data_IF_244335290995
#
_entry.id   IF_244335290995
#
_cell.length_a   1.000
_cell.length_b   1.000
_cell.length_c   1.000
_cell.angle_alpha   90.00
_cell.angle_beta   90.00
_cell.angle_gamma   90.00
#
_symmetry.space_group_name_H-M   'P 1'
#
loop_
_entity.id
_entity.type
_entity.pdbx_description
1 polymer ?
#
# COMPACT_ATOMS: atom_id res chain seq x y z
N UNK A 1 -59.41 52.61 24.76
CA UNK A 1 -58.16 52.69 25.46
C UNK A 1 -57.65 51.19 25.18
N UNK A 2 -56.93 51.40 23.82
CA UNK A 2 -56.17 49.99 23.04
C UNK A 2 -54.75 50.42 23.22
N UNK A 3 -55.16 48.77 24.18
CA UNK A 3 -53.36 48.61 24.95
C UNK A 3 -52.48 47.79 23.56
N UNK A 4 -51.23 47.83 23.43
CA UNK A 4 -50.33 47.73 22.71
C UNK A 4 -49.72 45.87 22.87
N UNK A 5 -49.89 45.77 21.57
CA UNK A 5 -48.89 44.66 21.69
C UNK A 5 -47.67 44.35 21.54
N UNK A 6 -46.86 43.77 22.97
CA UNK A 6 -45.20 43.53 22.79
C UNK A 6 -45.15 42.44 22.10
N UNK A 7 -44.54 42.42 21.22
CA UNK A 7 -44.30 41.42 20.39
C UNK A 7 -42.38 41.18 21.13
N UNK A 8 -42.47 40.27 21.71
CA UNK A 8 -41.28 39.56 22.29
C UNK A 8 -40.12 39.28 20.81
N UNK A 9 -38.73 39.45 20.83
CA UNK A 9 -38.04 38.44 19.83
C UNK A 9 -37.97 37.43 19.70
N UNK A 10 -37.91 36.07 18.58
CA UNK A 10 -37.49 34.49 18.79
C UNK A 10 -35.83 35.32 18.62
N UNK A 11 -35.06 34.72 19.59
CA UNK A 11 -33.20 34.38 19.43
C UNK A 11 -33.21 33.20 18.80
N UNK A 12 -33.20 33.48 17.86
CA UNK A 12 -33.22 31.60 16.93
C UNK A 12 -31.28 31.75 17.45
N UNK A 13 -30.75 30.53 18.48
CA UNK A 13 -29.69 29.81 18.75
C UNK A 13 -29.15 29.05 17.01
N UNK A 14 -28.99 29.44 16.70
CA UNK A 14 -28.09 28.51 15.73
C UNK A 14 -26.83 27.91 16.26
N UNK A 15 -27.63 26.47 16.35
CA UNK A 15 -26.56 25.60 16.79
C UNK A 15 -25.64 25.27 15.15
N UNK A 16 -24.30 25.99 15.69
CA UNK A 16 -23.35 25.61 14.35
C UNK A 16 -23.06 23.72 14.36
N UNK A 17 -22.98 22.83 13.99
CA UNK A 17 -22.74 21.95 13.78
C UNK A 17 -21.37 21.79 13.06
N UNK A 18 -20.25 21.59 14.16
CA UNK A 18 -18.84 21.75 13.99
C UNK A 18 -18.78 20.68 13.22
N UNK A 19 -18.93 20.43 11.41
CA UNK A 19 -18.77 18.61 11.20
C UNK A 19 -17.06 18.95 11.13
N UNK A 20 -16.46 17.91 12.14
CA UNK A 20 -15.07 17.63 12.13
C UNK A 20 -14.63 17.03 10.82
N UNK A 21 -14.14 17.20 9.98
CA UNK A 21 -13.41 16.62 8.83
C UNK A 21 -12.46 16.14 9.18
N UNK A 22 -12.37 15.04 9.42
CA UNK A 22 -11.13 14.05 10.02
C UNK A 22 -11.08 14.17 8.16
N UNK A 23 -9.50 14.20 7.60
CA UNK A 23 -8.90 14.16 6.59
C UNK A 23 -8.67 12.35 7.01
N UNK A 24 -9.01 11.77 5.54
CA UNK A 24 -8.70 10.46 4.98
C UNK A 24 -7.47 10.72 5.25
N UNK A 25 -6.14 9.77 6.19
CA UNK A 25 -4.86 9.66 5.34
C UNK A 25 -5.23 8.46 4.31
N UNK A 26 -4.92 8.94 3.00
CA UNK A 26 -4.58 8.42 2.35
C UNK A 26 -3.40 8.15 2.55
N UNK A 27 -3.01 6.53 2.05
CA UNK A 27 -1.79 5.63 2.42
C UNK A 27 -0.74 6.66 1.44
N UNK A 28 -0.13 7.80 1.86
CA UNK A 28 0.40 8.82 1.07
C UNK A 28 1.60 7.85 0.74
N UNK A 29 1.74 8.36 -0.96
CA UNK A 29 2.35 7.24 -1.01
C UNK A 29 4.04 6.81 -0.44
N UNK A 30 4.52 5.77 0.01
CA UNK A 30 5.38 5.39 0.59
C UNK A 30 6.67 6.05 0.33
N UNK A 31 8.22 6.23 1.38
CA UNK A 31 8.87 6.61 1.12
C UNK A 31 9.68 5.54 0.11
N UNK A 32 10.59 5.58 -0.79
CA UNK A 32 11.48 4.92 -1.68
C UNK A 32 12.70 4.56 -0.90
N UNK A 33 13.25 5.28 -0.51
CA UNK A 33 14.47 5.19 0.35
C UNK A 33 14.69 4.51 0.88
N UNK A 34 13.42 4.75 2.40
CA UNK A 34 13.13 4.20 3.59
C UNK A 34 13.04 2.27 3.17
N UNK A 35 11.93 2.63 2.04
CA UNK A 35 11.55 0.96 1.55
C UNK A 35 12.89 0.22 0.87
N UNK A 36 13.78 0.76 0.39
CA UNK A 36 15.11 0.08 -0.18
C UNK A 36 15.97 -0.41 1.50
N UNK A 37 15.64 0.37 2.42
CA UNK A 37 16.63 -0.23 3.48
C UNK A 37 16.08 -1.42 4.41
N UNK A 38 14.44 -1.29 3.93
CA UNK A 38 13.62 -2.47 4.40
C UNK A 38 14.00 -3.73 3.43
N UNK A 39 13.95 -3.47 2.27
CA UNK A 39 14.09 -4.34 1.09
C UNK A 39 15.31 -4.87 1.14
N UNK A 40 16.38 -4.26 1.38
CA UNK A 40 17.75 -4.78 1.44
C UNK A 40 17.74 -5.59 2.27
N UNK A 41 17.11 -5.84 3.68
CA UNK A 41 17.57 -6.27 4.56
C UNK A 41 16.17 -7.83 5.14
N UNK A 42 15.40 -7.75 4.10
CA UNK A 42 14.33 -8.51 4.35
C UNK A 42 13.67 -9.94 2.66
N UNK A 43 13.96 -8.78 2.05
CA UNK A 43 13.55 -9.20 0.28
C UNK A 43 14.46 -8.98 -0.44
N UNK A 44 15.71 -8.74 -0.52
CA UNK A 44 16.51 -8.89 -1.09
C UNK A 44 17.52 -10.14 -1.39
N UNK A 45 17.14 -10.69 -0.31
CA UNK A 45 18.43 -12.42 -0.64
C UNK A 45 17.66 -13.30 -1.22
N UNK A 46 16.59 -13.09 -1.50
CA UNK A 46 15.70 -13.66 -2.70
C UNK A 46 15.06 -13.37 -3.77
N UNK A 47 14.69 -12.20 -3.96
CA UNK A 47 14.14 -11.06 -4.81
C UNK A 47 15.95 -10.05 -5.27
N UNK A 48 16.79 -10.57 -5.03
CA UNK A 48 18.01 -9.40 -5.69
C UNK A 48 17.80 -8.09 -5.10
N UNK A 49 19.02 -7.84 -4.92
CA UNK A 49 19.40 -5.98 -4.64
C UNK A 49 18.44 -5.07 -6.13
N UNK A 50 18.84 -5.46 -7.11
CA UNK A 50 18.27 -5.05 -8.40
C UNK A 50 16.63 -5.47 -8.35
N UNK A 51 15.65 -6.10 -8.17
CA UNK A 51 14.61 -6.54 -8.03
C UNK A 51 14.64 -7.90 -8.98
N UNK A 52 15.09 -8.57 -9.62
CA UNK A 52 15.28 -8.93 -10.59
C UNK A 52 14.97 -10.78 -10.59
N UNK A 53 14.69 -10.94 -9.07
CA UNK A 53 14.47 -12.48 -8.60
C UNK A 53 15.69 -13.53 -8.86
N UNK A 54 16.72 -12.58 -8.89
CA UNK A 54 18.09 -13.12 -9.05
C UNK A 54 18.74 -13.37 -7.14
N UNK A 55 18.59 -13.09 -6.51
CA UNK A 55 18.84 -13.60 -5.13
C UNK A 55 19.26 -14.58 -4.78
N UNK A 56 20.73 -14.21 -4.27
CA UNK A 56 21.69 -16.24 -3.80
C UNK A 56 20.47 -17.35 -2.88
N UNK A 57 19.22 -16.47 -2.35
CA UNK A 57 18.80 -17.48 -1.87
C UNK A 57 17.42 -18.00 -2.63
N UNK A 58 17.14 -16.79 -3.64
CA UNK A 58 16.09 -17.00 -4.77
C UNK A 58 16.40 -17.99 -5.92
N UNK A 59 17.48 -18.76 -6.08
CA UNK A 59 17.98 -19.33 -7.26
C UNK A 59 17.36 -20.71 -7.43
N UNK A 60 17.48 -21.71 -5.81
CA UNK A 60 17.08 -22.46 -5.78
C UNK A 60 15.44 -23.18 -5.58
N UNK A 61 14.11 -21.78 -5.51
CA UNK A 61 12.65 -21.27 -4.90
C UNK A 61 12.53 -21.54 -6.63
N UNK A 62 11.28 -22.89 -6.54
CA UNK A 62 10.36 -23.39 -7.58
C UNK A 62 8.74 -22.91 -7.39
N UNK A 63 7.84 -21.77 -7.77
CA UNK A 63 8.52 -21.28 -9.12
C UNK A 63 9.22 -20.10 -8.28
N UNK A 64 10.34 -19.62 -9.07
CA UNK A 64 11.31 -18.52 -8.74
C UNK A 64 10.47 -17.05 -7.94
N UNK A 65 11.27 -16.64 -7.14
CA UNK A 65 10.64 -15.29 -6.71
C UNK A 65 10.75 -13.95 -7.85
N UNK A 66 9.65 -13.43 -7.90
CA UNK A 66 9.12 -12.60 -8.70
C UNK A 66 10.71 -11.22 -9.14
N UNK A 67 10.54 -10.69 -10.59
CA UNK A 67 10.97 -10.27 -11.01
C UNK A 67 10.68 -9.23 -11.44
N UNK A 68 10.34 -7.88 -10.46
CA UNK A 68 9.73 -6.61 -10.23
C UNK A 68 10.20 -5.67 -11.26
N UNK A 69 11.32 -6.14 -12.15
CA UNK A 69 11.72 -5.08 -13.18
C UNK A 69 10.46 -4.96 -14.33
N UNK A 70 10.20 -6.15 -14.26
CA UNK A 70 9.02 -6.50 -15.54
C UNK A 70 7.68 -5.95 -15.32
N UNK A 71 7.51 -5.34 -14.14
CA UNK A 71 6.22 -4.68 -13.85
C UNK A 71 4.99 -5.80 -13.83
N UNK A 72 5.48 -7.13 -14.08
CA UNK A 72 4.68 -8.45 -13.80
C UNK A 72 3.92 -8.58 -13.03
N UNK A 73 3.11 -8.67 -12.10
CA UNK A 73 2.42 -8.89 -10.78
C UNK A 73 1.05 -9.78 -11.04
N UNK A 74 1.29 -10.95 -10.43
CA UNK A 74 0.21 -11.94 -11.03
C UNK A 74 -1.09 -12.19 -10.15
N UNK A 75 -1.23 -11.24 -8.64
CA UNK A 75 -2.07 -11.79 -7.92
C UNK A 75 -3.17 -10.26 -8.00
N UNK A 76 -4.65 -10.85 -7.71
CA UNK A 76 -5.15 -10.03 -7.05
C UNK A 76 -5.66 -10.26 -6.03
N UNK A 77 -4.92 -10.01 -5.09
CA UNK A 77 -5.13 -10.31 -3.47
C UNK A 77 -6.13 -9.51 -2.92
N UNK A 78 -6.81 -8.70 -3.23
CA UNK A 78 -8.11 -7.80 -2.57
C UNK A 78 -9.04 -8.32 -3.59
N UNK A 79 -8.76 -8.87 -4.42
CA UNK A 79 -10.20 -9.59 -5.37
C UNK A 79 -11.18 -8.34 -6.03
N UNK A 80 -10.23 -7.61 -6.71
CA UNK A 80 -11.03 -6.57 -7.05
C UNK A 80 -11.36 -6.16 -8.68
N UNK A 81 -10.55 -7.49 -9.23
CA UNK A 81 -10.32 -7.91 -10.63
C UNK A 81 -9.21 -6.91 -11.43
N UNK A 82 -8.06 -6.27 -10.49
CA UNK A 82 -7.00 -5.93 -11.01
C UNK A 82 -5.99 -6.35 -10.57
N UNK A 83 -4.84 -6.57 -10.82
CA UNK A 83 -3.64 -7.47 -10.55
C UNK A 83 -2.61 -6.30 -10.26
N UNK A 84 -1.90 -6.56 -9.11
CA UNK A 84 -0.71 -5.88 -8.92
C UNK A 84 -0.72 -4.48 -8.85
N UNK A 85 -2.24 -3.81 -7.99
CA UNK A 85 -2.02 -2.86 -7.46
C UNK A 85 -1.18 -2.92 -6.08
N UNK A 86 -0.92 -1.36 -5.68
CA UNK A 86 -0.28 -1.46 -4.51
C UNK A 86 -0.74 -1.89 -3.16
N UNK A 87 -2.41 -2.14 -3.02
CA UNK A 87 -3.53 -2.83 -2.22
C UNK A 87 -2.95 -4.56 -2.27
N UNK A 88 -2.62 -4.54 -3.70
CA UNK A 88 -2.00 -6.44 -3.76
C UNK A 88 -0.79 -6.79 -3.16
N UNK A 89 0.36 -5.83 -3.55
CA UNK A 89 1.16 -5.91 -3.11
C UNK A 89 1.09 -6.31 -1.63
N UNK A 90 0.93 -5.05 -0.98
CA UNK A 90 0.66 -5.08 0.35
C UNK A 90 0.18 -5.80 1.08
N UNK A 91 -1.24 -6.70 0.89
CA UNK A 91 -1.58 -7.71 1.30
C UNK A 91 -0.38 -9.00 0.94
N UNK A 92 -0.26 -9.11 -0.35
CA UNK A 92 0.92 -10.52 -0.32
C UNK A 92 1.99 -10.16 0.67
N UNK A 93 2.47 -9.06 1.07
CA UNK A 93 3.84 -9.28 1.59
C UNK A 93 3.63 -9.44 2.79
N UNK A 94 2.23 -8.66 3.66
CA UNK A 94 1.67 -8.90 5.19
C UNK A 94 1.33 -10.56 5.46
N UNK A 95 1.14 -11.25 4.17
CA UNK A 95 0.54 -12.74 4.59
C UNK A 95 0.94 -13.65 3.76
N UNK A 96 2.00 -13.18 3.12
CA UNK A 96 3.11 -14.09 2.61
C UNK A 96 2.21 -14.83 1.40
N UNK A 97 2.86 -15.21 0.41
CA UNK A 97 2.84 -15.84 -1.22
C UNK A 97 1.81 -16.95 -1.17
N UNK A 98 1.68 -18.07 -0.30
CA UNK A 98 1.21 -19.24 -0.18
C UNK A 98 0.03 -18.66 -0.09
N UNK A 99 -0.51 -17.98 0.67
CA UNK A 99 -2.19 -16.78 0.82
C UNK A 99 -3.03 -17.03 -0.93
N UNK A 100 -1.99 -16.92 -1.82
CA UNK A 100 -2.35 -16.65 -2.89
C UNK A 100 -2.07 -17.31 -4.24
N UNK A 101 -1.75 -18.63 -3.47
CA UNK A 101 -0.97 -19.69 -4.97
C UNK A 101 0.45 -18.77 -5.39
N UNK A 102 1.27 -18.73 -4.72
CA UNK A 102 2.68 -18.49 -4.38
C UNK A 102 3.29 -19.44 -3.77
N UNK A 103 5.04 -18.85 -3.89
CA UNK A 103 5.46 -20.30 -3.36
C UNK A 103 5.55 -20.17 -1.73
N UNK A 104 5.79 -21.02 -0.48
CA UNK A 104 5.39 -21.07 0.65
C UNK A 104 6.82 -20.52 1.42
N UNK A 105 8.05 -20.31 0.64
CA UNK A 105 9.29 -19.60 1.16
C UNK A 105 8.99 -17.93 1.15
N UNK A 106 8.03 -17.58 0.62
CA UNK A 106 7.33 -16.29 1.06
C UNK A 106 6.96 -16.15 1.86
N UNK A 107 7.59 -15.86 3.03
CA UNK A 107 6.67 -16.08 4.31
C UNK A 107 5.82 -14.73 4.67
N UNK A 108 4.92 -14.59 5.31
CA UNK A 108 3.81 -13.89 6.14
C UNK A 108 4.77 -12.66 6.65
N UNK A 109 4.96 -11.07 6.07
CA UNK A 109 5.79 -10.34 6.88
C UNK A 109 5.03 -9.37 8.08
N UNK A 110 3.98 -9.84 8.73
CA UNK A 110 3.13 -9.23 9.52
C UNK A 110 3.76 -8.36 10.69
N UNK A 111 5.37 -8.32 10.51
CA UNK A 111 5.89 -7.86 12.05
C UNK A 111 6.24 -6.39 11.45
N UNK A 112 6.64 -6.47 9.99
CA UNK A 112 6.30 -4.86 9.47
C UNK A 112 5.19 -3.67 9.79
N UNK A 113 5.35 -3.00 9.92
CA UNK A 113 4.51 -2.16 10.36
C UNK A 113 3.75 -1.57 8.74
N UNK A 114 2.45 -1.13 8.37
CA UNK A 114 1.94 -0.97 7.06
C UNK A 114 2.96 0.34 6.56
N UNK A 115 3.11 1.21 7.60
CA UNK A 115 4.52 2.30 6.88
C UNK A 115 5.39 1.96 6.28
N UNK A 116 6.32 0.97 6.78
CA UNK A 116 7.20 0.22 6.57
C UNK A 116 7.02 -0.88 5.06
N UNK A 117 5.63 -1.87 5.55
CA UNK A 117 4.97 -2.25 4.07
C UNK A 117 5.09 -1.17 2.68
N UNK A 118 4.55 -0.02 2.73
CA UNK A 118 4.17 0.76 1.71
C UNK A 118 5.39 1.39 1.83
N UNK A 119 6.60 1.60 2.43
CA UNK A 119 7.66 2.27 1.67
C UNK A 119 8.44 1.08 1.06
N UNK A 120 8.76 -0.51 1.31
CA UNK A 120 8.81 -1.91 0.58
C UNK A 120 8.09 -0.98 -0.66
N UNK A 121 7.31 -0.90 -1.03
CA UNK A 121 6.00 -1.09 -2.25
C UNK A 121 6.64 0.07 -2.88
N UNK A 122 6.61 0.90 -2.55
CA UNK A 122 7.01 2.77 -3.25
C UNK A 122 8.48 2.48 -3.76
N UNK A 123 9.71 1.63 -3.05
CA UNK A 123 10.62 0.98 -3.73
C UNK A 123 10.75 0.10 -4.96
N UNK A 124 9.53 -1.24 -4.44
CA UNK A 124 9.41 -2.17 -5.53
C UNK A 124 8.83 -0.71 -7.19
N UNK A 125 8.24 -0.53 -6.87
CA UNK A 125 7.68 0.32 -8.09
C UNK A 125 9.03 1.19 -8.80
N UNK A 126 9.60 1.26 -7.88
CA UNK A 126 11.08 2.31 -8.44
C UNK A 126 11.98 1.18 -9.79
N UNK A 127 11.49 -0.19 -9.36
CA UNK A 127 12.34 -1.19 -10.21
C UNK A 127 12.06 -1.45 -11.23
N UNK A 128 10.48 -1.26 -11.20
CA UNK A 128 9.79 -0.93 -12.48
C UNK A 128 10.52 -0.75 -14.00
N UNK A 129 10.94 -1.24 -15.21
CA UNK A 129 11.81 -0.37 -15.92
C UNK A 129 10.75 -0.52 -17.10
N UNK A 130 9.91 -1.29 -17.28
CA UNK A 130 8.82 -1.50 -18.73
C UNK A 130 7.58 -0.16 -18.37
N UNK A 131 7.41 0.27 -17.35
CA UNK A 131 6.75 1.52 -17.29
C UNK A 131 7.30 3.10 -17.21
N UNK A 132 8.77 2.95 -17.71
CA UNK A 132 9.44 3.88 -17.85
C UNK A 132 9.39 4.22 -19.69
N UNK A 133 8.96 3.83 -20.25
CA UNK A 133 9.04 4.13 -21.58
C UNK A 133 7.41 4.92 -21.94
N UNK A 134 7.70 5.71 -22.38
CA UNK A 134 6.77 6.73 -22.78
C UNK A 134 5.92 6.12 -23.85
N UNK A 135 4.92 5.80 -24.49
CA UNK A 135 4.55 5.26 -25.79
C UNK A 135 4.07 6.99 -26.82
#
# INVERSE_FOLDING_TARGET
>A
MKRPAILAPTVWLAVGLLTLVIPATALAGGNAAEGKKTYDLHCGVCHGLSGAGDGPAGAAIDPPPRNFNLGEFKFDADKDGVTGTDEDLFIVIQKGGVSFGGNPVMVPWSSLSDAEIANVIAFIRTLEITRTTPH
#
